data_IF_554745778460
#
_entry.id   IF_554745778460
#
_cell.length_a   1.000
_cell.length_b   1.000
_cell.length_c   1.000
_cell.angle_alpha   90.00
_cell.angle_beta   90.00
_cell.angle_gamma   90.00
#
_symmetry.space_group_name_H-M   'P 1'
#
loop_
_entity.id
_entity.type
_entity.pdbx_description
1 polymer ?
#
# COMPACT_ATOMS: atom_id res chain seq x y z
N UNK A 1 -36.63 60.79 0.16
CA UNK A 1 -37.23 60.75 1.98
C UNK A 1 -38.64 60.51 1.92
N UNK A 2 -40.12 60.18 2.25
CA UNK A 2 -39.04 59.67 4.33
C UNK A 2 -40.27 58.43 3.84
N UNK A 3 -39.67 58.01 5.47
CA UNK A 3 -40.49 58.03 6.64
C UNK A 3 -41.14 56.00 6.52
N UNK A 4 -41.00 55.67 8.21
CA UNK A 4 -40.53 56.24 9.13
C UNK A 4 -39.61 54.58 10.37
N UNK A 5 -38.89 55.32 11.17
CA UNK A 5 -38.11 54.77 12.45
C UNK A 5 -40.11 54.16 13.42
N UNK A 6 -39.85 53.56 14.07
CA UNK A 6 -39.91 53.71 15.51
C UNK A 6 -41.04 52.67 15.85
N UNK A 7 -41.31 51.73 16.57
CA UNK A 7 -40.50 51.87 17.92
C UNK A 7 -39.77 50.48 18.44
N UNK A 8 -38.63 50.68 19.28
CA UNK A 8 -37.95 49.51 20.13
C UNK A 8 -39.01 49.72 21.41
N UNK A 9 -39.39 48.61 22.25
CA UNK A 9 -40.29 48.43 23.64
C UNK A 9 -39.88 46.97 23.86
N UNK A 10 -38.85 46.30 24.23
CA UNK A 10 -38.66 46.84 26.35
C UNK A 10 -39.42 45.60 26.42
N UNK A 11 -38.98 44.11 26.63
CA UNK A 11 -39.23 43.26 28.35
C UNK A 11 -37.94 42.59 28.44
N UNK A 12 -37.64 43.18 29.42
CA UNK A 12 -36.92 43.11 30.51
C UNK A 12 -37.32 41.63 31.25
N UNK A 13 -37.01 40.90 30.86
CA UNK A 13 -36.73 39.16 31.37
C UNK A 13 -35.90 39.03 32.56
N UNK A 14 -35.76 39.13 33.50
CA UNK A 14 -34.91 38.61 34.97
C UNK A 14 -34.47 37.60 34.59
N UNK A 15 -33.10 37.61 34.07
CA UNK A 15 -32.70 36.42 34.85
C UNK A 15 -31.54 36.33 36.05
N UNK A 16 -32.37 35.47 36.76
CA UNK A 16 -32.51 35.45 38.55
C UNK A 16 -30.74 34.76 38.46
N UNK A 17 -30.01 35.54 38.58
CA UNK A 17 -28.65 35.00 39.11
C UNK A 17 -28.48 33.76 40.22
N UNK A 18 -28.14 33.05 39.76
CA UNK A 18 -28.03 31.78 41.15
C UNK A 18 -26.37 32.25 41.52
N UNK A 19 -26.39 32.40 42.45
CA UNK A 19 -24.85 32.50 43.07
C UNK A 19 -24.21 31.01 42.98
N UNK A 20 -23.38 31.08 41.99
CA UNK A 20 -22.52 29.21 42.04
C UNK A 20 -21.67 29.48 43.12
N UNK A 21 -21.52 28.26 43.71
CA UNK A 21 -20.44 28.01 44.90
C UNK A 21 -19.70 27.19 44.35
N UNK A 22 -18.16 28.02 44.75
CA UNK A 22 -16.62 27.54 44.13
C UNK A 22 -16.37 26.23 44.67
N UNK A 23 -15.70 25.21 43.93
CA UNK A 23 -15.74 24.17 44.78
C UNK A 23 -14.76 23.55 45.73
N UNK A 24 -14.31 23.13 46.98
CA UNK A 24 -13.42 23.29 47.81
C UNK A 24 -12.06 22.81 47.24
N UNK A 25 -11.12 23.29 47.81
CA UNK A 25 -9.42 23.15 46.93
C UNK A 25 -9.35 22.04 47.54
N UNK A 26 -8.50 21.33 46.59
CA UNK A 26 -7.97 19.87 46.83
C UNK A 26 -6.37 20.16 47.46
N UNK A 27 -5.95 20.45 48.16
CA UNK A 27 -4.36 20.35 48.56
C UNK A 27 -3.63 19.51 47.55
N UNK A 28 -2.87 19.99 46.26
CA UNK A 28 -2.26 19.06 45.29
C UNK A 28 -0.90 19.54 45.51
N UNK A 29 -0.76 19.49 46.53
CA UNK A 29 0.98 19.18 47.54
C UNK A 29 1.48 18.05 48.24
N UNK A 30 0.42 17.41 48.61
CA UNK A 30 0.84 16.32 49.33
C UNK A 30 1.06 14.78 48.36
N UNK A 31 0.47 15.01 47.20
CA UNK A 31 0.49 13.81 46.27
C UNK A 31 2.29 13.90 44.99
N UNK A 32 2.66 14.83 45.26
CA UNK A 32 3.70 14.81 44.71
C UNK A 32 5.09 14.67 45.16
N UNK A 33 5.44 13.96 46.69
CA UNK A 33 6.06 13.85 47.28
C UNK A 33 6.98 12.42 47.04
N UNK A 34 5.22 11.53 46.49
CA UNK A 34 5.98 9.77 46.42
C UNK A 34 5.80 9.30 45.10
N UNK A 35 6.93 9.34 44.81
CA UNK A 35 7.60 8.84 42.89
C UNK A 35 8.60 8.80 42.38
N UNK A 36 9.65 9.45 42.90
CA UNK A 36 11.03 9.25 42.10
C UNK A 36 11.80 7.92 41.83
N UNK A 37 11.63 7.46 40.90
CA UNK A 37 12.48 6.47 40.33
C UNK A 37 14.00 6.27 40.76
N UNK A 38 14.59 5.57 41.44
CA UNK A 38 16.37 4.83 41.97
C UNK A 38 17.35 5.46 40.78
N UNK A 39 18.04 6.43 41.47
CA UNK A 39 19.36 7.22 40.32
C UNK A 39 20.07 5.89 40.13
N UNK A 40 20.15 5.42 38.78
CA UNK A 40 21.33 5.06 37.95
C UNK A 40 22.88 5.03 38.50
N UNK A 41 23.88 4.60 38.40
CA UNK A 41 25.26 4.87 39.20
C UNK A 41 26.27 5.31 38.01
N UNK A 42 27.23 6.58 37.65
CA UNK A 42 27.51 6.57 36.53
C UNK A 42 29.10 5.85 36.26
N UNK A 43 29.43 5.04 35.40
CA UNK A 43 30.78 4.41 35.21
C UNK A 43 30.70 3.10 35.37
N UNK A 44 30.76 2.79 33.96
CA UNK A 44 32.26 2.37 33.18
C UNK A 44 32.55 2.06 31.33
N UNK A 45 33.21 3.00 31.10
CA UNK A 45 33.51 3.06 29.64
C UNK A 45 34.67 1.87 29.28
N UNK A 46 34.05 1.26 28.62
CA UNK A 46 34.61 0.05 28.05
C UNK A 46 34.34 0.33 26.51
N UNK A 47 35.39 0.84 26.20
CA UNK A 47 35.62 0.89 24.19
C UNK A 47 34.95 -0.55 23.46
N UNK A 48 34.38 0.68 22.62
CA UNK A 48 33.84 -0.23 21.21
C UNK A 48 35.44 -0.94 20.61
N UNK A 49 35.06 -2.16 20.25
CA UNK A 49 36.49 -2.84 19.76
C UNK A 49 35.16 -3.31 18.71
N UNK A 50 35.79 -3.66 17.32
CA UNK A 50 36.05 -4.84 16.43
C UNK A 50 34.63 -4.99 16.00
N UNK A 51 34.43 -5.07 14.43
CA UNK A 51 33.52 -5.60 13.90
C UNK A 51 33.09 -6.96 13.51
N UNK A 52 33.17 -7.85 14.55
CA UNK A 52 33.13 -9.30 13.79
C UNK A 52 32.52 -10.28 14.77
N UNK A 53 31.38 -10.00 15.14
CA UNK A 53 30.93 -10.78 16.25
C UNK A 53 29.37 -10.30 16.35
N UNK A 54 28.46 -10.45 15.19
CA UNK A 54 26.97 -10.11 15.19
C UNK A 54 26.93 -11.78 16.03
N UNK A 55 25.75 -11.21 16.81
CA UNK A 55 25.87 -13.25 17.43
C UNK A 55 24.27 -13.56 15.71
N UNK A 56 24.49 -15.01 16.07
CA UNK A 56 23.44 -15.91 15.07
C UNK A 56 22.54 -16.25 16.08
N UNK A 57 21.09 -15.05 16.43
CA UNK A 57 20.80 -15.37 17.16
C UNK A 57 19.21 -16.34 16.97
N UNK A 58 19.32 -17.27 17.79
CA UNK A 58 17.84 -18.63 17.59
C UNK A 58 16.71 -16.63 17.99
N UNK A 59 15.72 -16.92 17.32
CA UNK A 59 14.65 -15.72 17.70
C UNK A 59 14.14 -15.48 16.36
N UNK A 60 14.73 -15.27 15.74
CA UNK A 60 13.94 -14.67 14.13
C UNK A 60 13.10 -14.58 13.71
N UNK A 61 11.79 -15.18 14.21
CA UNK A 61 10.59 -15.31 13.67
C UNK A 61 9.73 -14.31 13.80
N UNK A 62 9.43 -13.44 14.38
CA UNK A 62 8.61 -12.37 14.11
C UNK A 62 9.27 -10.94 14.05
N UNK A 63 9.68 -11.02 12.24
CA UNK A 63 9.29 -9.47 11.83
C UNK A 63 8.47 -8.58 12.51
N UNK A 64 8.61 -7.62 12.65
CA UNK A 64 7.73 -6.61 13.55
C UNK A 64 8.05 -5.07 12.81
N UNK A 65 6.84 -4.50 12.20
CA UNK A 65 6.57 -3.34 11.40
C UNK A 65 7.13 -2.42 12.54
N UNK A 66 7.93 -1.33 11.88
CA UNK A 66 8.66 -0.20 12.90
C UNK A 66 6.79 0.70 13.44
N UNK A 67 6.44 0.69 14.75
CA UNK A 67 5.34 1.46 15.52
C UNK A 67 5.95 3.42 15.15
N UNK A 68 5.20 3.79 15.18
CA UNK A 68 5.33 5.76 14.65
C UNK A 68 4.49 6.30 15.53
N UNK A 69 4.73 7.79 16.20
CA UNK A 69 3.45 8.10 16.35
C UNK A 69 3.04 8.90 15.47
N UNK A 70 1.63 8.65 15.76
CA UNK A 70 0.44 9.44 15.22
C UNK A 70 0.04 10.47 15.93
N UNK A 71 -0.19 11.26 14.98
CA UNK A 71 -1.53 12.52 15.65
C UNK A 71 -2.80 12.20 15.46
N UNK A 72 -3.39 11.93 16.28
CA UNK A 72 -5.10 11.70 16.59
C UNK A 72 -6.12 12.92 16.67
N UNK A 73 -6.78 13.44 15.65
CA UNK A 73 -7.60 14.10 15.93
C UNK A 73 -8.20 14.42 17.30
N UNK A 74 -7.92 14.83 18.21
CA UNK A 74 -9.00 15.24 19.72
C UNK A 74 -8.18 14.42 20.52
N UNK A 75 -7.37 13.20 20.29
CA UNK A 75 -6.55 12.55 21.33
C UNK A 75 -4.79 12.97 21.43
N UNK A 76 -4.53 13.47 20.37
CA UNK A 76 -3.65 14.26 20.61
C UNK A 76 -2.14 13.29 20.09
N UNK A 77 -1.07 13.39 20.20
CA UNK A 77 -0.10 12.19 19.96
C UNK A 77 -0.49 10.77 20.35
N UNK A 78 -0.34 9.79 19.91
CA UNK A 78 0.12 8.25 20.68
C UNK A 78 0.95 7.57 19.74
N UNK A 79 1.90 6.51 20.35
CA UNK A 79 2.10 5.14 19.54
C UNK A 79 1.24 4.76 18.87
N UNK A 80 1.00 4.20 17.55
CA UNK A 80 0.48 3.67 16.72
C UNK A 80 0.55 1.92 17.76
N UNK A 81 -0.39 1.17 17.69
CA UNK A 81 -0.62 -0.24 18.25
C UNK A 81 0.40 -1.14 16.92
N UNK A 82 0.48 -1.97 17.32
CA UNK A 82 1.02 -3.25 16.34
C UNK A 82 0.35 -3.63 15.67
N UNK A 83 -1.43 -3.88 15.68
CA UNK A 83 -2.31 -3.95 14.50
C UNK A 83 -2.12 -3.29 13.52
N UNK A 84 -2.42 -1.76 13.80
CA UNK A 84 -2.55 -1.00 13.32
C UNK A 84 -0.89 -0.96 11.89
N UNK A 85 0.22 -0.92 12.23
CA UNK A 85 1.42 -0.71 12.09
C UNK A 85 1.66 -1.74 11.15
N UNK A 86 1.24 -2.88 11.01
CA UNK A 86 0.78 -4.71 10.67
C UNK A 86 0.05 -4.13 9.27
N UNK A 87 -0.78 -3.68 9.24
CA UNK A 87 -2.05 -3.23 8.80
C UNK A 87 -1.80 -2.02 7.73
N UNK A 88 -0.71 -1.41 8.00
CA UNK A 88 -0.37 -0.13 7.07
C UNK A 88 1.12 -0.62 6.36
N UNK A 89 1.90 -1.89 6.95
CA UNK A 89 2.80 -2.72 6.16
C UNK A 89 2.33 -3.06 5.38
N UNK A 90 0.53 -3.94 5.71
CA UNK A 90 0.23 -4.66 4.00
C UNK A 90 -0.21 -3.72 3.31
N UNK A 91 -0.51 -2.51 3.43
CA UNK A 91 -1.30 -2.03 2.72
C UNK A 91 0.09 -1.22 1.83
N UNK A 92 1.43 -1.12 1.92
CA UNK A 92 2.52 -0.52 1.91
C UNK A 92 2.81 -1.90 0.47
N UNK A 93 3.13 -2.68 0.88
CA UNK A 93 3.39 -4.13 0.27
C UNK A 93 2.07 -4.02 -1.10
N UNK A 94 1.00 -4.17 -0.50
CA UNK A 94 0.40 -4.48 -1.72
C UNK A 94 -0.09 -2.76 -2.66
N UNK A 95 0.18 -1.51 -2.50
CA UNK A 95 0.46 -0.74 -3.27
C UNK A 95 1.81 -1.01 -3.74
N UNK A 96 3.07 -1.14 -3.25
CA UNK A 96 4.40 -1.24 -4.44
C UNK A 96 4.25 -2.56 -5.24
N UNK A 97 4.06 -3.50 -4.64
CA UNK A 97 3.91 -4.46 -5.66
C UNK A 97 2.46 -4.37 -6.99
N UNK A 98 1.50 -3.54 -6.78
CA UNK A 98 0.41 -2.64 -7.79
C UNK A 98 1.31 -1.92 -8.82
N UNK A 99 1.96 -0.95 -8.27
CA UNK A 99 2.93 -0.34 -8.64
C UNK A 99 3.93 -1.08 -9.53
N UNK A 100 4.09 -2.10 -9.46
CA UNK A 100 5.37 -3.08 -10.30
C UNK A 100 7.07 -3.13 -9.78
N UNK A 101 7.02 -2.70 -8.42
CA UNK A 101 8.34 -2.70 -7.69
C UNK A 101 8.78 -3.94 -7.45
N UNK A 102 9.77 -4.42 -7.80
CA UNK A 102 10.48 -5.85 -7.49
C UNK A 102 10.33 -6.39 -6.01
N UNK A 103 9.77 -7.81 -5.51
CA UNK A 103 9.56 -8.09 -4.49
C UNK A 103 11.34 -7.56 -3.48
N UNK A 104 12.61 -7.89 -4.37
CA UNK A 104 13.73 -7.45 -3.51
C UNK A 104 14.47 -6.47 -3.09
N UNK A 105 13.07 -5.20 -3.58
CA UNK A 105 13.51 -3.89 -3.76
C UNK A 105 12.29 -3.79 -2.37
N UNK A 106 11.09 -4.00 -2.73
CA UNK A 106 10.02 -3.70 -1.58
C UNK A 106 10.74 -4.44 -0.19
N UNK A 107 11.60 -5.51 0.05
CA UNK A 107 11.76 -5.49 1.24
C UNK A 107 13.01 -4.71 1.59
N UNK A 108 13.74 -4.10 0.80
CA UNK A 108 14.86 -2.98 1.59
C UNK A 108 14.16 -1.81 1.72
N UNK A 109 12.84 -1.07 0.80
CA UNK A 109 12.26 -0.01 1.38
C UNK A 109 11.11 -0.40 2.34
N UNK A 110 11.11 -1.41 3.09
CA UNK A 110 9.66 -1.97 4.08
C UNK A 110 11.04 -1.09 5.50
N UNK A 111 10.83 -0.91 6.77
CA UNK A 111 11.11 -0.38 7.91
C UNK A 111 10.21 -1.45 9.08
N UNK A 112 11.09 -2.18 9.52
CA UNK A 112 12.72 -2.28 9.53
C UNK A 112 12.78 -3.09 8.06
N UNK A 113 14.05 -2.81 7.76
CA UNK A 113 13.96 -3.79 6.53
C UNK A 113 14.90 -5.30 6.37
N UNK A 114 14.11 -5.77 5.95
CA UNK A 114 13.56 -7.38 5.68
C UNK A 114 14.59 -8.42 4.57
N UNK A 115 14.48 -9.75 5.15
CA UNK A 115 14.87 -10.34 3.58
C UNK A 115 13.63 -10.51 2.63
N UNK A 116 13.93 -11.08 1.72
CA UNK A 116 12.71 -11.40 0.69
C UNK A 116 12.14 -12.88 0.61
N UNK A 117 12.86 -13.76 1.62
CA UNK A 117 12.35 -14.89 2.02
C UNK A 117 10.88 -14.49 3.36
N UNK A 118 11.34 -13.79 4.33
CA UNK A 118 10.80 -13.22 5.32
C UNK A 118 9.61 -12.28 4.52
N UNK A 119 9.50 -11.33 3.83
CA UNK A 119 8.54 -10.70 3.13
C UNK A 119 7.50 -11.78 2.20
N UNK A 120 7.87 -13.10 1.61
CA UNK A 120 6.98 -14.07 1.37
C UNK A 120 6.36 -14.61 2.33
N UNK A 121 7.13 -14.77 3.20
CA UNK A 121 6.84 -15.57 4.44
C UNK A 121 5.29 -14.53 5.04
N UNK A 122 5.23 -13.28 5.36
CA UNK A 122 4.53 -12.49 6.08
C UNK A 122 2.93 -12.02 5.38
N UNK A 123 3.77 -11.78 3.93
CA UNK A 123 2.73 -10.81 2.78
C UNK A 123 2.39 -11.33 1.51
N UNK A 124 2.17 -13.04 1.79
CA UNK A 124 2.41 -13.69 1.20
C UNK A 124 0.25 -13.29 -0.06
N UNK A 125 -0.40 -13.33 0.83
CA UNK A 125 -1.31 -12.63 -0.42
C UNK A 125 -1.49 -11.13 -0.51
N UNK A 126 -0.84 -10.36 -0.03
CA UNK A 126 -0.80 -8.74 -0.87
C UNK A 126 0.19 -8.95 -1.61
N UNK A 127 0.97 -9.58 -2.12
CA UNK A 127 1.92 -9.62 -2.89
C UNK A 127 1.70 -10.31 -4.32
N UNK A 128 0.21 -11.17 -3.98
CA UNK A 128 -0.26 -11.75 -5.01
C UNK A 128 -1.76 -11.16 -5.25
N UNK A 129 -2.33 -10.48 -4.42
CA UNK A 129 -3.37 -9.43 -4.51
C UNK A 129 -2.41 -8.36 -5.60
N UNK A 130 -1.37 -7.58 -5.34
CA UNK A 130 -0.83 -6.57 -5.48
C UNK A 130 -0.56 -7.05 -7.75
N UNK A 131 -0.28 -8.04 -7.65
CA UNK A 131 0.33 -8.42 -8.62
C UNK A 131 -0.81 -8.51 -9.51
N UNK A 132 -2.23 -9.02 -9.24
CA UNK A 132 -3.36 -8.60 -9.93
C UNK A 132 -4.05 -7.79 -10.33
N UNK A 133 -3.68 -6.63 -9.26
CA UNK A 133 -4.28 -5.27 -9.39
C UNK A 133 -3.52 -4.80 -10.67
N UNK A 134 -1.90 -4.97 -10.53
CA UNK A 134 -1.34 -4.39 -11.54
C UNK A 134 -1.57 -4.97 -12.87
N UNK A 135 -1.64 -6.47 -12.85
CA UNK A 135 -2.54 -6.81 -14.34
C UNK A 135 -3.44 -5.94 -14.73
N UNK A 136 -4.31 -6.15 -13.73
CA UNK A 136 -5.65 -5.98 -13.94
C UNK A 136 -5.54 -3.73 -14.63
N UNK A 137 -4.90 -2.98 -13.75
CA UNK A 137 -4.70 -1.69 -14.67
C UNK A 137 -3.94 -1.84 -16.23
N UNK A 138 -3.08 -2.60 -16.49
CA UNK A 138 -2.84 -2.89 -17.44
C UNK A 138 -3.26 -3.11 -18.70
N UNK A 139 -4.32 -4.40 -18.09
CA UNK A 139 -5.66 -4.47 -18.80
C UNK A 139 -6.63 -3.50 -19.07
N UNK A 140 -6.95 -2.72 -18.08
CA UNK A 140 -8.42 -1.71 -17.95
C UNK A 140 -7.37 -0.44 -19.45
N UNK A 141 -5.98 -0.43 -19.62
CA UNK A 141 -5.45 0.31 -20.43
C UNK A 141 -5.38 -0.73 -21.79
N UNK A 142 -4.70 -1.60 -21.58
CA UNK A 142 -4.75 -2.26 -22.87
C UNK A 142 -6.66 -2.44 -23.59
N UNK A 143 -7.75 -2.58 -23.13
CA UNK A 143 -8.51 -2.59 -23.30
C UNK A 143 -9.02 -1.38 -24.32
N UNK A 144 -9.10 -0.13 -23.30
CA UNK A 144 -9.28 1.11 -24.22
C UNK A 144 -8.81 1.33 -25.07
N UNK A 145 -7.43 0.87 -25.34
CA UNK A 145 -6.84 1.08 -26.38
C UNK A 145 -7.63 0.55 -27.64
N UNK A 146 -7.56 -1.22 -27.37
CA UNK A 146 -8.47 -1.95 -28.27
C UNK A 146 -9.53 -1.60 -28.74
N UNK A 147 -10.51 -0.57 -27.99
CA UNK A 147 -11.59 -0.17 -28.42
C UNK A 147 -11.69 1.27 -28.92
N UNK A 148 -10.51 1.90 -28.92
CA UNK A 148 -10.50 3.44 -29.51
C UNK A 148 -10.23 3.39 -30.43
N UNK A 149 -9.89 2.15 -31.48
CA UNK A 149 -9.78 2.75 -33.15
C UNK A 149 -8.89 3.13 -33.43
N UNK A 150 -7.65 3.66 -32.26
CA UNK A 150 -6.45 4.58 -32.87
C UNK A 150 -4.97 3.50 -32.94
N UNK A 151 -5.56 2.34 -32.11
CA UNK A 151 -4.38 1.17 -31.69
C UNK A 151 -4.92 0.30 -32.87
N UNK A 152 -4.66 -0.29 -33.73
CA UNK A 152 -4.70 -1.04 -34.49
C UNK A 152 -3.87 -2.83 -33.83
N UNK A 153 -2.94 -2.54 -33.58
CA UNK A 153 -1.93 -3.55 -33.21
C UNK A 153 -2.16 -4.10 -31.42
N UNK A 154 -3.24 -3.08 -30.71
CA UNK A 154 -3.83 -3.82 -29.86
C UNK A 154 -4.91 -4.23 -30.25
N UNK A 155 -5.59 -3.68 -31.09
CA UNK A 155 -6.89 -4.28 -31.37
C UNK A 155 -6.73 -5.73 -31.61
N UNK A 156 -5.62 -5.71 -32.68
CA UNK A 156 -5.49 -7.06 -32.99
C UNK A 156 -4.74 -8.27 -31.98
N UNK A 157 -4.00 -7.49 -30.76
CA UNK A 157 -3.42 -8.13 -29.77
C UNK A 157 -4.54 -8.88 -29.11
N UNK A 158 -5.54 -8.06 -28.87
CA UNK A 158 -6.63 -7.76 -27.47
C UNK A 158 -7.15 -9.52 -28.59
N UNK A 159 -7.34 -9.43 -30.09
CA UNK A 159 -8.56 -10.22 -31.06
C UNK A 159 -7.69 -11.79 -30.33
N UNK A 160 -6.24 -11.88 -30.55
CA UNK A 160 -5.33 -13.00 -30.59
C UNK A 160 -5.62 -13.62 -29.30
N UNK A 161 -5.63 -13.31 -28.39
CA UNK A 161 -5.37 -13.30 -26.76
C UNK A 161 -6.19 -13.48 -25.83
N UNK A 162 -7.59 -12.94 -26.56
CA UNK A 162 -8.74 -13.22 -25.60
C UNK A 162 -9.89 -13.29 -26.89
N UNK A 163 -9.96 -12.93 -28.14
CA UNK A 163 -10.99 -13.36 -28.95
C UNK A 163 -10.92 -14.27 -29.73
N UNK A 164 -9.90 -15.44 -29.64
CA UNK A 164 -9.47 -16.67 -30.40
C UNK A 164 -9.34 -16.50 -31.49
N UNK A 165 -8.87 -15.82 -32.43
CA UNK A 165 -8.34 -15.07 -33.56
C UNK A 165 -7.14 -15.92 -33.56
N UNK A 166 -6.95 -16.42 -34.53
CA UNK A 166 -5.80 -17.48 -34.95
C UNK A 166 -5.63 -16.89 -36.25
N UNK A 167 -4.00 -16.44 -36.76
CA UNK A 167 -3.76 -16.19 -37.92
C UNK A 167 -3.96 -17.84 -38.89
N UNK A 168 -4.53 -17.69 -39.47
CA UNK A 168 -4.98 -19.13 -40.10
C UNK A 168 -3.80 -19.78 -41.25
N UNK A 169 -3.04 -20.27 -40.19
CA UNK A 169 -2.33 -21.21 -41.11
C UNK A 169 -2.95 -22.27 -41.53
N UNK A 170 -3.53 -22.09 -42.99
CA UNK A 170 -3.77 -22.89 -43.89
C UNK A 170 -2.34 -23.62 -44.79
N UNK A 171 -0.97 -23.74 -44.31
CA UNK A 171 -0.23 -23.99 -45.23
C UNK A 171 -0.19 -25.48 -44.77
N UNK A 172 -0.58 -26.86 -45.50
CA UNK A 172 -1.20 -28.04 -45.63
C UNK A 172 0.36 -28.71 -44.88
N UNK A 173 0.19 -28.95 -43.83
CA UNK A 173 1.43 -30.66 -43.63
C UNK A 173 0.33 -31.66 -43.35
N UNK A 174 0.48 -32.29 -44.52
CA UNK A 174 0.27 -34.03 -45.05
C UNK A 174 0.82 -33.75 -46.63
N UNK A 175 1.90 -34.87 -46.28
CA UNK A 175 2.58 -35.15 -47.40
C UNK A 175 1.89 -35.79 -48.58
N UNK A 176 2.70 -35.28 -49.98
CA UNK A 176 1.70 -35.75 -50.89
C UNK A 176 2.16 -34.89 -52.20
N UNK A 177 3.62 -34.73 -52.46
CA UNK A 177 4.04 -33.97 -53.52
C UNK A 177 3.07 -34.39 -55.08
N UNK A 178 2.55 -33.30 -55.31
CA UNK A 178 1.95 -33.18 -57.06
C UNK A 178 3.25 -32.94 -57.66
N UNK A 179 3.36 -33.98 -58.42
CA UNK A 179 3.91 -33.82 -59.60
C UNK A 179 3.38 -33.16 -60.94
N UNK A 180 3.08 -31.90 -60.90
CA UNK A 180 2.81 -31.82 -61.99
C UNK A 180 3.70 -32.02 -63.36
N UNK A 181 3.52 -33.06 -64.00
CA UNK A 181 3.94 -33.89 -64.76
C UNK A 181 3.69 -32.74 -66.05
N UNK A 182 4.24 -32.03 -66.63
CA UNK A 182 4.48 -31.07 -68.40
C UNK A 182 4.29 -32.44 -69.26
N UNK A 183 3.50 -32.62 -69.91
CA UNK A 183 2.93 -33.14 -70.97
C UNK A 183 3.84 -31.94 -72.29
N UNK A 184 5.09 -32.29 -72.64
CA UNK A 184 5.11 -31.45 -73.41
C UNK A 184 5.29 -32.61 -75.03
N UNK A 185 3.96 -32.37 -75.46
CA UNK A 185 3.78 -33.13 -76.82
C UNK A 185 4.68 -32.99 -77.80
N UNK A 186 5.26 -33.82 -77.86
CA UNK A 186 6.29 -33.93 -79.41
C UNK A 186 6.59 -35.40 -79.27
N UNK A 187 5.88 -35.62 -80.16
CA UNK A 187 5.56 -36.52 -80.91
C UNK A 187 5.03 -36.56 -82.19
N UNK A 188 6.16 -36.07 -83.48
CA UNK A 188 6.03 -36.51 -84.79
C UNK A 188 5.46 -37.64 -85.37
N UNK A 189 4.76 -37.39 -86.20
CA UNK A 189 4.42 -37.96 -87.60
C UNK A 189 3.32 -37.10 -88.55
#
# INVERSE_FOLDING_TARGET
MPGDRVAASRLQGEKRAVRSIPPPKRDTERAKRAAAPPRSKPGDGRRLTSAANLPRMAGWNRWRPARRIIDVPGEGQREQTEGEAMAQARAQVLDLMAAGVRQCDIAKLMQPPMDPATLRKHFRHELALGRQRQMAVVAAVAFRLATSGDDPAMTRFWLRTRGGWRDGAGEARSGGGVVIQSMTGDDRL
#
